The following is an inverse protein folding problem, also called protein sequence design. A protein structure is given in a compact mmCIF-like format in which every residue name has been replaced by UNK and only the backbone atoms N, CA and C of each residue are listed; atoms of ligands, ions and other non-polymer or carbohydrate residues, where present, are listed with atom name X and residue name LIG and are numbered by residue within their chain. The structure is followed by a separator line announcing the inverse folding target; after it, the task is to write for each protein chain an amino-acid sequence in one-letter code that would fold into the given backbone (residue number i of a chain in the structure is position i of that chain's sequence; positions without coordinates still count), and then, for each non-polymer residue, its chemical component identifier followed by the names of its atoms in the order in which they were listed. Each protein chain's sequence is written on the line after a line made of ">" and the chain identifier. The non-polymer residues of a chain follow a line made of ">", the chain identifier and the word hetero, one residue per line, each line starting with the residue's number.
data_IF_700254026640
#
_entry.id   IF_700254026640
#
_cell.length_a   1.000
_cell.length_b   1.000
_cell.length_c   1.000
_cell.angle_alpha   90.00
_cell.angle_beta   90.00
_cell.angle_gamma   90.00
#
_symmetry.space_group_name_H-M   'P 1'
#
loop_
_entity.id
_entity.type
_entity.pdbx_description
1 polymer ?
#
# COMPACT_ATOMS: atom_id res chain seq x y z
N UNK A 1 -16.27 3.47 -4.95
CA UNK A 1 -15.35 2.95 -4.10
C UNK A 1 -15.30 3.34 -2.83
N UNK A 2 -15.91 2.85 -1.94
CA UNK A 2 -15.94 2.73 -0.42
C UNK A 2 -14.50 3.19 0.32
N UNK A 3 -14.35 4.41 0.66
CA UNK A 3 -13.21 4.99 1.23
C UNK A 3 -13.09 3.90 2.53
N UNK A 4 -11.73 3.91 2.62
CA UNK A 4 -11.98 3.11 3.64
C UNK A 4 -11.75 3.31 5.45
N UNK A 5 -12.40 3.04 6.23
CA UNK A 5 -13.02 3.44 7.25
C UNK A 5 -11.94 4.06 8.06
N UNK A 6 -12.15 5.05 8.69
CA UNK A 6 -10.82 5.77 9.44
C UNK A 6 -10.23 5.03 10.65
N UNK A 7 -10.98 3.78 11.05
CA UNK A 7 -10.42 3.27 11.97
C UNK A 7 -9.14 2.00 11.57
N UNK A 8 -9.69 2.02 10.18
CA UNK A 8 -9.09 0.46 9.44
C UNK A 8 -7.42 1.26 8.65
N UNK A 9 -7.74 2.38 8.45
CA UNK A 9 -6.99 3.33 7.99
C UNK A 9 -5.89 3.32 9.43
N UNK A 10 -6.03 3.40 9.73
CA UNK A 10 -5.63 4.13 11.48
C UNK A 10 -4.69 2.05 11.73
N UNK A 11 -5.35 1.45 11.63
CA UNK A 11 -4.56 -0.34 11.53
C UNK A 11 -3.66 -0.16 10.96
N UNK A 12 -3.93 0.16 9.52
CA UNK A 12 -3.01 0.16 8.38
C UNK A 12 -1.82 0.98 8.59
N UNK A 13 -2.24 2.42 9.14
CA UNK A 13 -1.02 2.85 9.41
C UNK A 13 -0.05 2.55 10.60
N UNK A 14 -0.26 1.85 11.65
CA UNK A 14 0.11 0.88 12.68
C UNK A 14 1.37 -0.21 11.88
N UNK A 15 -0.06 -1.06 11.29
CA UNK A 15 0.74 -2.40 10.64
C UNK A 15 1.76 -1.63 9.35
N UNK A 16 2.21 -0.89 8.59
CA UNK A 16 2.44 -0.29 7.98
C UNK A 16 4.00 -0.04 8.71
N UNK A 17 3.89 1.23 9.77
CA UNK A 17 5.32 1.71 10.18
C UNK A 17 6.55 0.99 10.40
N UNK A 18 6.75 -0.46 11.18
CA UNK A 18 8.01 -1.27 11.03
C UNK A 18 8.28 -2.09 9.59
N UNK A 19 7.18 -1.93 8.64
CA UNK A 19 7.66 -2.61 7.36
C UNK A 19 8.83 -1.85 6.61
N UNK A 20 9.48 -2.39 6.01
CA UNK A 20 10.49 -1.94 5.06
C UNK A 20 9.97 -2.27 3.62
N UNK A 21 10.23 -0.31 2.73
CA UNK A 21 9.87 -0.50 1.13
C UNK A 21 10.02 -1.62 0.86
N UNK A 22 9.35 -2.65 0.11
CA UNK A 22 9.47 -3.49 -0.95
C UNK A 22 9.42 -3.76 -2.13
N UNK A 23 9.28 -1.95 -2.77
CA UNK A 23 9.54 -1.31 -4.13
C UNK A 23 10.01 -0.14 -3.95
N UNK A 24 11.33 0.20 -5.02
CA UNK A 24 12.10 0.80 -5.03
C UNK A 24 11.59 1.74 -6.72
N UNK A 25 11.16 2.95 -6.58
CA UNK A 25 10.95 3.96 -7.93
C UNK A 25 12.56 4.64 -8.51
N UNK A 26 12.60 4.39 -9.60
CA UNK A 26 14.30 5.41 -9.75
C UNK A 26 13.58 6.28 -10.42
N UNK A 27 15.21 6.87 -10.66
CA UNK A 27 15.06 8.60 -11.93
C UNK A 27 13.97 8.38 -12.28
N UNK A 28 14.13 7.01 -13.43
CA UNK A 28 13.13 6.75 -14.91
C UNK A 28 11.82 6.92 -14.25
N UNK A 29 10.99 6.97 -12.77
CA UNK A 29 9.71 7.13 -12.89
C UNK A 29 8.71 5.65 -12.38
N UNK A 30 7.63 5.87 -12.58
CA UNK A 30 6.49 4.49 -12.65
C UNK A 30 6.78 3.89 -13.98
N UNK A 31 7.54 2.80 -13.96
CA UNK A 31 7.89 1.92 -15.35
C UNK A 31 6.53 0.77 -15.15
N UNK A 32 6.53 -0.28 -16.57
CA UNK A 32 5.62 -1.26 -16.58
C UNK A 32 6.62 -2.21 -15.30
N UNK A 33 7.52 -1.98 -15.79
CA UNK A 33 8.04 -3.22 -14.99
C UNK A 33 7.82 -3.02 -13.42
N UNK A 34 8.39 -1.73 -12.71
CA UNK A 34 7.65 -1.47 -11.20
C UNK A 34 6.22 -1.73 -11.13
N UNK A 35 5.22 -0.71 -12.02
CA UNK A 35 3.77 -1.21 -11.80
C UNK A 35 3.79 -2.98 -11.09
N UNK A 36 4.24 -3.96 -12.33
CA UNK A 36 4.25 -5.30 -11.92
C UNK A 36 4.56 -5.53 -10.85
N UNK A 37 5.74 -5.18 -10.38
CA UNK A 37 6.67 -5.40 -9.42
C UNK A 37 5.45 -4.79 -7.79
N UNK A 38 5.28 -3.47 -7.80
CA UNK A 38 3.58 -3.41 -6.90
C UNK A 38 2.97 -3.99 -7.11
N UNK A 39 2.09 -4.50 -8.12
CA UNK A 39 1.00 -5.87 -8.08
C UNK A 39 1.66 -6.53 -7.59
N UNK A 40 2.82 -7.00 -7.86
CA UNK A 40 3.26 -9.05 -6.81
C UNK A 40 3.52 -8.52 -5.61
N UNK A 41 3.66 -7.42 -5.03
CA UNK A 41 3.81 -6.89 -3.55
C UNK A 41 2.56 -7.05 -2.77
N UNK A 42 1.65 -6.11 -3.61
CA UNK A 42 0.02 -6.10 -2.99
C UNK A 42 -0.47 -7.59 -3.22
N UNK A 43 -0.49 -8.41 -4.27
CA UNK A 43 -0.29 -9.35 -4.19
C UNK A 43 -0.34 -10.74 -3.40
N UNK A 44 1.24 -10.64 -2.58
CA UNK A 44 1.80 -11.09 -1.61
C UNK A 44 1.26 -10.77 -0.31
N UNK A 45 1.28 -9.30 -0.25
CA UNK A 45 1.67 -9.04 1.00
C UNK A 45 0.01 -8.17 1.99
N UNK A 46 -0.59 -7.88 0.37
CA UNK A 46 -1.87 -6.58 1.01
C UNK A 46 -1.37 -5.33 0.86
N UNK A 47 -0.55 -4.81 1.94
CA UNK A 47 0.43 -4.07 2.40
C UNK A 47 1.76 -3.72 1.96
N UNK A 48 2.24 -2.75 1.57
CA UNK A 48 3.50 -2.64 0.77
C UNK A 48 3.61 -0.56 0.85
N UNK A 49 5.04 -0.78 1.09
CA UNK A 49 5.57 0.36 0.96
C UNK A 49 6.70 0.56 -0.37
N UNK A 50 6.46 1.45 -0.94
CA UNK A 50 7.20 2.16 -2.01
C UNK A 50 7.89 3.19 -2.08
N UNK A 51 9.06 3.43 -2.01
CA UNK A 51 10.05 4.21 -2.01
C UNK A 51 10.23 5.11 -3.31
N UNK A 52 10.24 5.93 -3.12
CA UNK A 52 10.69 7.26 -4.40
C UNK A 52 11.65 8.28 -4.34
N UNK A 53 12.40 7.78 -4.24
CA UNK A 53 13.99 8.71 -4.39
C UNK A 53 13.91 10.03 -5.34
N UNK A 54 14.29 11.39 -4.97
CA UNK A 54 14.20 12.37 -5.99
C UNK A 54 13.37 13.01 -6.58
N UNK A 55 11.79 12.32 -6.11
CA UNK A 55 10.45 12.67 -6.84
C UNK A 55 10.18 13.33 -5.39
N UNK A 56 9.59 14.92 -6.47
CA UNK A 56 8.97 16.25 -5.38
C UNK A 56 7.61 15.83 -4.73
N UNK A 57 7.10 16.83 -3.87
CA UNK A 57 5.74 16.60 -4.09
C UNK A 57 4.73 16.22 -4.65
N UNK A 58 4.40 17.09 -5.55
CA UNK A 58 3.88 16.84 -6.78
C UNK A 58 3.71 15.29 -7.29
N UNK A 59 5.13 15.47 -8.18
CA UNK A 59 5.25 14.00 -8.83
C UNK A 59 4.82 12.54 -7.80
N UNK A 60 5.36 12.80 -6.32
CA UNK A 60 5.10 11.48 -5.83
C UNK A 60 2.97 11.22 -5.54
N UNK A 61 2.63 12.41 -5.37
CA UNK A 61 0.78 12.41 -5.31
C UNK A 61 0.29 11.63 -6.64
N UNK A 62 1.12 12.55 -8.08
CA UNK A 62 1.02 11.56 -9.52
C UNK A 62 1.22 10.18 -9.15
N UNK A 63 2.29 9.74 -8.97
CA UNK A 63 2.57 8.45 -8.80
C UNK A 63 1.73 7.41 -7.96
N UNK A 64 1.61 7.99 -6.63
CA UNK A 64 0.74 7.88 -5.84
C UNK A 64 -1.31 7.47 -5.95
N UNK A 65 -1.36 8.12 -6.90
CA UNK A 65 -2.87 8.51 -7.88
C UNK A 65 -2.76 7.09 -8.58
N UNK A 66 -1.74 7.39 -10.16
CA UNK A 66 -1.45 6.47 -10.79
C UNK A 66 -1.81 5.05 -10.44
N UNK A 67 -0.87 4.47 -9.44
CA UNK A 67 -0.26 3.26 -8.54
C UNK A 67 -2.46 2.80 -8.44
N UNK A 68 -2.59 3.76 -7.51
CA UNK A 68 -3.94 2.92 -7.33
C UNK A 68 -4.81 3.09 -8.63
N UNK A 69 -4.99 4.11 -9.56
CA UNK A 69 -5.79 3.54 -10.67
C UNK A 69 -5.39 2.40 -10.99
N UNK A 70 -4.35 2.22 -11.37
CA UNK A 70 -3.76 0.73 -11.83
C UNK A 70 -3.90 -0.45 -11.23
N UNK A 71 -3.73 -0.68 -9.97
CA UNK A 71 -3.47 -1.45 -9.65
C UNK A 71 -4.87 -2.03 -8.63
N UNK A 72 -5.76 -0.68 -8.23
CA UNK A 72 -7.07 -0.85 -7.65
C UNK A 72 -6.52 -0.90 -5.91
N UNK A 73 -4.89 -0.48 -5.95
CA UNK A 73 -4.95 -0.41 -4.51
C UNK A 73 -5.67 1.27 -3.67
N UNK A 74 -5.62 1.04 -2.62
CA UNK A 74 -5.92 2.19 -1.87
C UNK A 74 -4.80 3.28 -1.17
N UNK A 75 -4.68 4.46 -1.51
CA UNK A 75 -3.58 5.33 -0.85
C UNK A 75 -4.01 5.38 0.90
N UNK A 76 -3.04 4.82 1.58
CA UNK A 76 -3.06 5.04 2.98
C UNK A 76 -2.63 6.07 3.31
N UNK A 77 -1.01 5.96 3.23
CA UNK A 77 -0.13 7.12 3.87
C UNK A 77 1.20 7.91 3.28
N UNK A 78 1.33 8.97 3.10
CA UNK A 78 2.59 10.05 2.68
C UNK A 78 3.84 9.97 3.92
N UNK A 79 4.83 8.92 3.64
CA UNK A 79 6.11 9.00 4.67
C UNK A 79 7.42 9.81 4.14
N UNK A 80 7.34 11.14 4.30
CA UNK A 80 8.48 11.01 3.45
C UNK A 80 8.37 11.30 1.41
N UNK A 81 9.34 10.24 1.63
CA UNK A 81 9.77 9.83 0.18
C UNK A 81 9.28 7.98 0.20
N UNK A 82 8.04 8.01 0.95
CA UNK A 82 7.53 6.67 0.81
C UNK A 82 6.70 6.58 0.77
N UNK A 83 5.90 5.57 -0.24
CA UNK A 83 4.10 5.60 -0.31
C UNK A 83 3.82 4.31 0.39
N UNK A 84 2.68 4.81 1.40
CA UNK A 84 2.01 3.50 1.80
C UNK A 84 0.60 2.94 0.72
N UNK A 85 0.72 1.66 0.46
CA UNK A 85 -0.33 1.48 -0.45
C UNK A 85 -0.97 0.08 0.13
N UNK A 86 -2.56 -0.10 0.01
CA UNK A 86 -2.99 -1.27 0.91
C UNK A 86 -4.07 -1.70 -0.40
N UNK A 87 -3.95 -3.04 -0.87
CA UNK A 87 -5.25 -3.59 -1.39
C UNK A 87 -5.65 -5.38 -0.33
N UNK A 88 -7.12 -5.01 -0.72
CA UNK A 88 -7.64 -5.92 0.00
C UNK A 88 -7.81 -7.39 -1.10
N UNK A 89 -6.76 -8.11 -1.30
CA UNK A 89 -6.96 -9.41 -1.54
C UNK A 89 -8.74 -10.01 -1.28
N UNK A 90 -9.03 -10.36 -2.74
CA UNK A 90 -10.56 -10.88 -2.74
C UNK A 90 -10.07 -12.69 -2.05
N UNK A 91 -9.71 -12.97 -2.33
CA UNK A 91 -9.06 -14.36 -1.41
C UNK A 91 -8.98 -14.12 0.02
N UNK A 92 -9.44 -14.54 0.99
CA UNK A 92 -9.24 -14.01 2.36
C UNK A 92 -8.04 -15.24 2.67
N UNK A 93 -7.42 -14.50 2.75
CA UNK A 93 -5.94 -15.59 3.28
C UNK A 93 -7.06 -16.02 4.71
N UNK A 94 -6.77 -17.47 4.92
CA UNK A 94 -7.51 -18.01 5.93
C UNK A 94 -7.16 -17.86 7.50
N UNK A 95 -6.43 -16.82 7.61
CA UNK A 95 -5.41 -16.20 8.59
C UNK A 95 -5.98 -15.49 9.78
N UNK A 96 -6.82 -14.68 9.32
CA UNK A 96 -7.86 -13.70 10.57
C UNK A 96 -9.20 -13.95 11.00
N UNK A 97 -9.73 -14.85 11.07
CA UNK A 97 -10.90 -15.23 11.67
C UNK A 97 -10.51 -15.63 13.24
N UNK A 98 -9.50 -14.92 13.76
CA UNK A 98 -8.86 -14.96 15.30
C UNK A 98 -9.61 -13.12 15.97
N UNK A 99 -11.08 -12.92 15.34
CA UNK A 99 -11.42 -12.00 16.76
C UNK A 99 -12.35 -12.49 17.71
N UNK A 100 -11.47 -12.96 18.93
CA UNK A 100 -11.72 -13.41 20.39
C UNK A 100 -13.49 -13.69 20.22
N UNK A 101 -13.70 -15.03 20.39
CA UNK A 101 -14.66 -15.60 21.72
C UNK A 101 -14.05 -15.58 23.03
N UNK A 102 -14.27 -14.50 23.89
CA UNK A 102 -13.99 -14.45 25.42
C UNK A 102 -14.72 -13.26 25.68
N UNK A 103 -15.43 -13.38 27.09
CA UNK A 103 -16.11 -14.55 27.31
C UNK A 103 -16.96 -13.61 28.01
N UNK A 104 -18.76 -14.26 28.77
CA UNK A 104 -18.93 -13.82 30.27
C UNK A 104 -19.15 -12.69 30.90
#
# INVERSE_FOLDING_TARGET
>A
MPGLSPTRRRELKARAHPLDPVVLIGGAGLSSAVLAEIDRGLKSHELIKVRVPGADRTKREVIFAEICSRTGAQPIQHIGKVLVLFRENPEPSLGSLHKKRRGR
#
